data_IF_564870090823
#
_entry.id   IF_564870090823
#
_cell.length_a   1.000
_cell.length_b   1.000
_cell.length_c   1.000
_cell.angle_alpha   90.00
_cell.angle_beta   90.00
_cell.angle_gamma   90.00
#
_symmetry.space_group_name_H-M   'P 1'
#
loop_
_entity.id
_entity.type
_entity.pdbx_description
1 polymer ?
#
# COMPACT_ATOMS: atom_id res chain seq x y z
N UNK A 1 -1.00 6.39 17.48
CA UNK A 1 0.02 5.77 17.03
C UNK A 1 1.40 6.43 16.34
N UNK A 2 1.44 7.89 15.93
CA UNK A 2 2.81 8.87 15.62
C UNK A 2 3.34 8.58 16.99
N UNK A 3 2.84 8.63 18.44
CA UNK A 3 3.67 8.19 19.45
C UNK A 3 4.89 7.02 19.68
N UNK A 4 4.34 5.80 19.16
CA UNK A 4 4.66 5.01 18.81
C UNK A 4 5.63 4.76 17.93
N UNK A 5 5.86 6.01 17.05
CA UNK A 5 6.95 5.46 15.94
C UNK A 5 8.02 6.64 16.30
N UNK A 6 7.68 7.80 16.85
CA UNK A 6 8.54 8.71 17.51
C UNK A 6 9.21 7.77 18.87
N UNK A 7 7.83 6.82 19.75
CA UNK A 7 9.71 6.26 20.78
C UNK A 7 9.76 5.11 19.92
N UNK A 8 9.61 4.39 18.96
CA UNK A 8 10.65 3.53 18.22
C UNK A 8 11.86 3.74 17.64
N UNK A 9 11.82 5.09 17.61
CA UNK A 9 13.15 5.88 16.36
C UNK A 9 13.51 6.70 17.47
N UNK A 10 13.30 7.27 18.48
CA UNK A 10 13.85 8.30 19.29
C UNK A 10 14.43 7.48 20.98
N UNK A 11 13.62 6.61 21.53
CA UNK A 11 13.79 5.69 22.79
C UNK A 11 13.96 4.48 22.56
N UNK A 12 13.78 3.36 21.69
CA UNK A 12 13.60 2.12 21.19
C UNK A 12 15.14 1.70 20.58
N UNK A 13 15.23 2.48 19.22
CA UNK A 13 16.73 1.69 18.84
C UNK A 13 16.92 3.08 17.83
N UNK A 14 17.19 4.53 18.53
CA UNK A 14 18.02 5.71 18.04
C UNK A 14 19.28 5.89 17.36
N UNK A 15 20.11 4.47 17.49
CA UNK A 15 21.30 4.22 16.83
C UNK A 15 21.03 3.18 15.81
N UNK A 16 19.71 2.73 15.55
CA UNK A 16 19.11 2.04 14.52
C UNK A 16 18.05 3.14 12.98
N UNK A 17 17.44 3.42 13.59
CA UNK A 17 16.44 3.89 12.77
C UNK A 17 16.34 5.55 13.37
N UNK A 18 15.96 6.54 12.32
CA UNK A 18 15.66 7.67 12.31
C UNK A 18 14.44 8.31 11.60
N UNK A 19 13.19 9.18 12.16
CA UNK A 19 12.24 9.54 11.30
C UNK A 19 12.69 10.87 10.36
N UNK A 20 12.72 10.83 9.02
CA UNK A 20 12.92 11.43 7.70
C UNK A 20 11.72 12.11 7.30
N UNK A 21 12.08 13.52 7.76
CA UNK A 21 11.04 14.54 7.08
C UNK A 21 11.25 15.01 5.30
N UNK A 22 12.09 14.78 5.34
CA UNK A 22 12.52 15.51 3.42
C UNK A 22 13.58 14.50 3.06
N UNK A 23 13.56 14.73 1.40
CA UNK A 23 14.44 13.62 1.11
C UNK A 23 16.01 13.50 1.41
N UNK A 24 16.48 15.18 1.67
CA UNK A 24 17.77 15.15 2.46
C UNK A 24 17.51 14.60 3.74
N UNK A 25 16.92 14.36 4.18
CA UNK A 25 17.16 13.61 5.54
C UNK A 25 16.98 12.00 5.45
N UNK A 26 16.22 11.83 4.32
CA UNK A 26 16.30 10.32 3.87
C UNK A 26 17.77 10.05 3.61
N UNK A 27 18.43 10.96 2.43
CA UNK A 27 20.46 10.39 2.04
C UNK A 27 20.79 10.49 2.99
N UNK A 28 20.59 11.32 4.00
CA UNK A 28 21.61 11.43 5.37
C UNK A 28 21.38 10.02 6.24
N UNK A 29 20.42 9.67 6.78
CA UNK A 29 19.82 8.76 7.42
C UNK A 29 21.03 7.23 7.01
N UNK A 30 20.39 7.78 5.72
CA UNK A 30 20.43 5.83 4.78
C UNK A 30 22.56 6.40 4.72
N UNK A 31 23.03 7.30 4.42
CA UNK A 31 24.25 7.51 4.16
C UNK A 31 25.12 7.72 5.99
N UNK A 32 24.65 7.23 6.93
CA UNK A 32 24.92 6.91 8.00
C UNK A 32 24.68 5.92 8.84
N UNK A 33 24.18 4.81 7.76
CA UNK A 33 24.14 3.33 7.63
C UNK A 33 22.44 3.36 8.74
N UNK A 34 21.85 4.25 8.97
CA UNK A 34 20.31 3.85 9.42
C UNK A 34 19.37 3.74 8.77
N UNK A 35 18.73 2.88 9.37
CA UNK A 35 16.98 2.72 8.92
C UNK A 35 16.19 3.95 8.38
N UNK A 36 15.45 4.58 7.62
CA UNK A 36 14.37 5.43 7.28
C UNK A 36 13.60 5.36 7.78
N UNK A 37 12.42 6.08 8.56
CA UNK A 37 11.38 5.86 8.86
C UNK A 37 10.66 6.75 7.93
N UNK A 38 10.02 7.30 7.31
CA UNK A 38 8.36 8.26 7.00
C UNK A 38 7.20 7.99 7.96
N UNK A 39 6.42 8.47 7.91
CA UNK A 39 5.11 8.33 8.47
C UNK A 39 3.91 8.62 7.33
N UNK A 40 3.18 8.04 7.01
CA UNK A 40 1.98 8.19 6.24
C UNK A 40 0.80 7.85 6.77
N UNK A 41 -0.41 8.52 6.94
CA UNK A 41 -1.53 8.19 6.87
C UNK A 41 -2.49 7.72 6.29
N UNK A 42 -2.92 6.35 6.54
CA UNK A 42 -4.23 5.87 5.75
C UNK A 42 -4.94 5.55 6.14
N UNK A 43 -6.09 6.39 5.63
CA UNK A 43 -7.46 7.27 6.30
C UNK A 43 -7.30 8.47 6.92
N UNK A 44 -8.24 9.28 5.90
CA UNK A 44 -8.62 10.66 7.16
C UNK A 44 -9.16 10.71 7.73
N UNK A 45 -9.98 9.89 7.94
CA UNK A 45 -11.33 9.60 8.99
C UNK A 45 -10.61 9.67 10.51
N UNK A 46 -9.76 9.78 10.94
CA UNK A 46 -8.95 10.79 12.70
C UNK A 46 -9.03 11.86 11.77
N UNK A 47 -8.66 12.82 11.28
CA UNK A 47 -8.60 13.76 11.18
C UNK A 47 -9.91 14.95 11.63
N UNK A 48 -11.37 13.78 11.50
CA UNK A 48 -12.24 14.27 12.60
C UNK A 48 -12.92 15.20 11.93
N UNK A 49 -13.76 16.44 12.38
CA UNK A 49 -14.76 17.24 11.64
C UNK A 49 -13.51 18.84 11.80
N UNK A 50 -12.33 18.53 12.39
CA UNK A 50 -11.15 19.90 12.51
C UNK A 50 -10.29 20.10 11.64
N UNK A 51 -10.55 20.58 10.90
CA UNK A 51 -9.30 20.70 9.13
C UNK A 51 -7.72 21.15 9.91
N UNK A 52 -7.73 21.36 10.77
CA UNK A 52 -6.43 22.49 11.78
C UNK A 52 -5.86 20.64 12.42
N UNK A 53 -6.34 19.48 12.30
CA UNK A 53 -5.53 18.25 12.82
C UNK A 53 -4.80 17.74 11.27
N UNK A 54 -5.15 18.44 10.13
CA UNK A 54 -3.81 18.26 8.85
C UNK A 54 -2.32 18.80 9.53
N UNK A 55 -2.76 20.03 9.85
CA UNK A 55 -1.28 20.75 10.32
C UNK A 55 -0.83 19.74 11.35
N UNK A 56 -1.63 19.23 12.98
CA UNK A 56 -1.13 18.61 13.68
C UNK A 56 -0.83 16.96 13.10
N UNK A 57 -0.92 17.06 12.26
CA UNK A 57 -0.18 15.48 11.70
C UNK A 57 0.82 15.24 10.83
N UNK A 58 1.27 17.07 10.08
CA UNK A 58 2.07 17.21 9.65
C UNK A 58 3.17 17.49 10.27
N UNK A 59 2.70 18.34 11.22
CA UNK A 59 4.02 18.57 12.18
C UNK A 59 4.36 17.30 13.55
N UNK A 60 3.56 16.40 13.66
CA UNK A 60 3.87 14.94 14.09
C UNK A 60 4.84 14.04 13.14
N UNK A 61 5.32 14.31 12.43
CA UNK A 61 5.73 13.86 10.54
C UNK A 61 4.97 13.18 9.65
N UNK A 62 3.84 13.09 9.98
CA UNK A 62 2.55 12.91 8.48
C UNK A 62 3.60 13.47 7.43
N UNK A 63 3.61 12.65 5.97
CA UNK A 63 4.33 13.29 4.95
C UNK A 63 3.55 12.69 3.40
N UNK A 64 2.37 11.81 4.08
CA UNK A 64 1.57 11.80 3.17
C UNK A 64 0.04 11.23 3.35
N UNK A 65 -0.82 11.46 3.03
CA UNK A 65 -2.20 10.72 3.33
C UNK A 65 -3.35 10.38 2.46
N UNK A 66 -3.76 8.97 2.72
CA UNK A 66 -5.07 9.43 1.98
C UNK A 66 -6.62 9.56 2.45
N UNK A 67 -7.07 9.88 1.52
CA UNK A 67 -8.88 10.80 2.08
C UNK A 67 -10.04 9.63 2.44
N UNK A 68 -9.70 8.24 2.13
CA UNK A 68 -9.92 7.47 2.73
C UNK A 68 -9.76 5.77 2.76
N UNK A 69 -9.72 4.99 3.22
CA UNK A 69 -9.50 3.03 2.87
C UNK A 69 -10.37 2.50 2.70
N UNK A 70 -10.46 1.36 3.33
CA UNK A 70 -11.83 0.56 2.72
C UNK A 70 -13.12 1.09 4.33
N UNK A 71 -13.91 1.37 3.16
CA UNK A 71 -14.94 2.17 3.62
C UNK A 71 -14.73 3.96 3.44
N UNK A 72 -16.36 4.49 2.65
CA UNK A 72 -16.55 5.91 2.35
C UNK A 72 -15.81 6.77 4.24
N UNK A 73 -15.07 7.76 4.12
CA UNK A 73 -14.83 8.67 4.74
C UNK A 73 -15.89 10.23 4.35
N UNK A 74 -15.79 11.22 5.83
CA UNK A 74 -16.18 12.15 5.54
C UNK A 74 -15.73 12.89 4.78
N UNK A 75 -14.69 12.86 3.99
CA UNK A 75 -13.53 13.14 2.93
C UNK A 75 -13.76 12.91 1.83
N UNK A 76 -14.13 11.63 1.16
CA UNK A 76 -13.94 10.73 -0.02
C UNK A 76 -14.88 9.86 -0.27
N UNK A 77 -15.69 9.38 -0.90
CA UNK A 77 -15.73 7.72 -1.38
C UNK A 77 -14.83 6.92 -0.94
N UNK A 78 -14.71 5.99 -0.89
CA UNK A 78 -13.80 4.41 -1.14
C UNK A 78 -14.15 3.70 -2.60
N UNK A 79 -13.43 3.48 -3.25
CA UNK A 79 -13.20 2.01 -4.48
C UNK A 79 -14.21 0.69 -3.94
N UNK A 80 -14.21 1.08 -2.67
CA UNK A 80 -15.25 -0.31 -2.17
C UNK A 80 -16.88 0.06 -2.56
N UNK A 81 -17.00 1.38 -2.78
CA UNK A 81 -18.33 1.71 -3.42
C UNK A 81 -18.77 0.55 -4.61
N UNK A 82 -17.52 0.25 -5.51
CA UNK A 82 -17.79 -0.23 -6.90
C UNK A 82 -18.15 -1.67 -6.28
N UNK A 83 -18.15 -2.24 -5.18
CA UNK A 83 -18.93 -3.23 -4.92
C UNK A 83 -20.34 -3.86 -4.80
N UNK A 84 -20.96 -2.53 -4.42
CA UNK A 84 -22.35 -2.39 -3.71
C UNK A 84 -23.25 -1.39 -4.67
N UNK A 85 -22.30 -0.15 -5.71
CA UNK A 85 -22.86 0.33 -5.56
C UNK A 85 -23.42 1.48 -5.14
N UNK A 86 -22.55 1.83 -3.97
CA UNK A 86 -23.02 2.52 -2.71
C UNK A 86 -21.71 3.77 -2.89
N UNK A 87 -22.47 5.23 -2.94
CA UNK A 87 -21.82 5.91 -2.59
C UNK A 87 -22.05 7.39 -1.76
N UNK A 88 -21.70 7.87 -1.32
CA UNK A 88 -21.36 9.20 0.07
C UNK A 88 -21.57 10.77 -0.52
N UNK A 89 -20.87 10.74 -1.11
CA UNK A 89 -20.40 11.84 -1.99
C UNK A 89 -20.37 11.80 -3.78
N UNK A 90 -20.28 10.94 -4.00
CA UNK A 90 -20.26 10.75 -5.44
C UNK A 90 -18.85 11.58 -6.46
N UNK A 91 -17.64 11.04 -4.81
CA UNK A 91 -16.25 11.22 -5.24
C UNK A 91 -16.04 12.12 -4.27
N UNK A 92 -15.40 13.39 -3.90
CA UNK A 92 -15.09 14.18 -2.87
C UNK A 92 -16.53 15.25 -1.95
N UNK A 93 -16.10 15.05 -0.56
CA UNK A 93 -17.08 15.88 0.13
C UNK A 93 -16.64 17.05 -0.12
N UNK A 94 -17.23 18.49 0.50
CA UNK A 94 -17.36 19.53 0.42
C UNK A 94 -15.83 19.76 1.10
N UNK A 95 -15.43 18.84 2.55
CA UNK A 95 -14.78 18.82 3.34
C UNK A 95 -13.27 17.70 2.59
N UNK A 96 -13.56 17.38 1.50
CA UNK A 96 -12.71 16.40 1.22
C UNK A 96 -11.78 17.36 -0.19
N UNK A 97 -12.34 18.49 -0.37
CA UNK A 97 -11.89 19.56 -1.43
C UNK A 97 -11.29 20.32 -0.65
N UNK A 98 -11.58 20.69 0.48
CA UNK A 98 -10.80 21.78 1.46
C UNK A 98 -10.16 21.17 2.09
N UNK A 99 -9.84 19.85 2.49
CA UNK A 99 -8.60 18.84 3.04
C UNK A 99 -7.34 19.31 1.91
N UNK A 100 -7.79 18.74 0.43
CA UNK A 100 -6.99 18.69 -0.83
C UNK A 100 -6.36 20.00 -0.59
N UNK A 101 -6.95 21.40 -0.54
CA UNK A 101 -5.97 22.56 -0.37
C UNK A 101 -5.21 22.50 0.90
N UNK A 102 -5.71 22.58 2.10
CA UNK A 102 -5.03 22.39 2.85
C UNK A 102 -3.74 21.07 3.21
N UNK A 103 -3.76 20.25 2.73
CA UNK A 103 -2.96 19.14 2.17
C UNK A 103 -1.40 19.42 1.58
N UNK A 104 -1.97 20.43 0.29
CA UNK A 104 -0.96 21.15 -0.73
C UNK A 104 -0.24 22.31 0.44
N UNK A 105 -0.91 22.75 1.20
CA UNK A 105 -0.61 24.05 2.03
C UNK A 105 0.68 23.41 2.92
N UNK A 106 0.17 22.35 3.41
CA UNK A 106 1.40 22.38 4.57
C UNK A 106 2.35 20.97 4.26
N UNK A 107 2.24 20.62 2.58
CA UNK A 107 3.34 20.14 1.74
C UNK A 107 2.98 18.44 2.46
N UNK A 108 1.56 17.81 2.55
CA UNK A 108 1.70 16.47 2.44
C UNK A 108 1.01 16.05 1.66
N UNK A 109 1.46 15.33 0.76
CA UNK A 109 1.44 14.12 -0.85
C UNK A 109 0.20 13.38 -0.37
N UNK A 110 -0.73 13.95 -1.09
CA UNK A 110 -1.92 13.05 -1.10
C UNK A 110 -1.94 11.79 -1.88
N UNK A 111 -2.30 11.02 -1.18
CA UNK A 111 -2.68 9.29 -1.35
C UNK A 111 -3.69 8.92 -1.98
N UNK A 112 -3.59 8.66 -3.48
CA UNK A 112 -5.11 7.85 -3.84
C UNK A 112 -4.87 6.60 -4.29
N UNK A 113 -4.04 6.26 -3.32
CA UNK A 113 -4.47 4.31 -2.89
C UNK A 113 -5.45 4.29 -2.07
N UNK A 114 -7.07 3.62 -2.23
CA UNK A 114 -8.17 3.36 -1.60
C UNK A 114 -9.21 4.28 -2.00
N UNK A 115 -9.43 5.42 -2.36
CA UNK A 115 -10.39 6.62 -2.98
C UNK A 115 -10.99 5.80 -4.07
N UNK A 116 -12.75 6.17 -4.40
CA UNK A 116 -12.92 5.94 -5.54
C UNK A 116 -12.15 6.78 -6.84
N UNK A 117 -12.77 5.76 -7.98
CA UNK A 117 -12.62 6.60 -9.33
C UNK A 117 -12.30 8.24 -9.38
N UNK A 118 -14.16 8.35 -8.88
CA UNK A 118 -14.61 9.79 -9.04
C UNK A 118 -13.80 10.54 -8.04
N UNK A 119 -13.36 10.53 -7.02
CA UNK A 119 -12.66 11.19 -5.73
C UNK A 119 -11.03 11.50 -6.12
N UNK A 120 -10.64 10.26 -6.73
CA UNK A 120 -8.80 10.25 -7.34
C UNK A 120 -9.31 11.76 -8.44
N UNK A 121 -10.11 11.37 -9.48
CA UNK A 121 -10.17 12.46 -10.48
C UNK A 121 -10.16 13.58 -9.95
N UNK A 122 -11.34 14.16 -8.89
CA UNK A 122 -11.09 15.51 -8.06
C UNK A 122 -9.89 15.80 -7.48
N UNK A 123 -9.79 15.08 -6.98
CA UNK A 123 -8.17 15.46 -6.42
C UNK A 123 -7.01 15.95 -7.60
N UNK A 124 -7.60 15.23 -8.81
CA UNK A 124 -6.02 15.62 -9.64
C UNK A 124 -7.03 16.55 -10.43
N UNK A 125 -7.97 17.29 -10.09
CA UNK A 125 -8.12 17.95 -10.72
C UNK A 125 -8.05 19.55 -9.88
N UNK A 126 -8.04 19.41 -8.51
CA UNK A 126 -8.11 20.30 -7.88
C UNK A 126 -6.42 20.66 -7.28
N UNK A 127 -5.71 19.64 -7.42
CA UNK A 127 -4.20 19.59 -6.01
C UNK A 127 -3.26 20.65 -7.12
N UNK A 128 -2.85 21.24 -6.80
CA UNK A 128 -1.02 22.32 -7.06
C UNK A 128 -0.41 21.58 -7.10
N UNK A 129 0.02 20.14 -6.39
CA UNK A 129 0.99 19.24 -6.20
C UNK A 129 1.17 18.30 -6.88
N UNK A 130 1.95 17.50 -6.98
CA UNK A 130 1.68 15.62 -7.74
C UNK A 130 1.63 14.81 -6.54
N UNK A 131 0.48 14.32 -7.06
CA UNK A 131 -0.09 12.64 -6.03
C UNK A 131 0.76 11.82 -6.27
N UNK A 132 0.52 10.74 -5.13
CA UNK A 132 1.08 9.99 -5.36
C UNK A 132 -0.23 8.74 -5.16
N UNK A 133 0.18 7.22 -5.79
CA UNK A 133 -0.59 6.24 -5.19
C UNK A 133 0.32 5.41 -4.37
N UNK A 134 0.79 5.28 -2.72
CA UNK A 134 1.19 4.76 -1.98
C UNK A 134 1.21 3.06 -2.23
N UNK A 135 0.22 2.66 -2.28
CA UNK A 135 0.09 1.23 -3.00
C UNK A 135 -1.38 0.57 -3.91
N UNK A 136 -0.97 0.55 -5.31
CA UNK A 136 -2.09 0.52 -6.18
C UNK A 136 -0.82 -0.11 -7.51
N UNK A 137 -1.91 -1.01 -8.08
CA UNK A 137 -1.58 -1.74 -9.11
C UNK A 137 -2.36 -1.28 -10.58
N UNK A 138 -2.16 -1.86 -12.30
CA UNK A 138 -2.41 -1.56 -12.53
C UNK A 138 -3.92 -2.41 -12.75
N UNK A 139 -4.94 -1.89 -13.26
CA UNK A 139 -6.49 -2.66 -13.50
C UNK A 139 -6.32 -3.06 -14.77
N UNK A 140 -5.74 -2.77 -15.68
CA UNK A 140 -6.09 -3.86 -17.47
C UNK A 140 -5.09 -4.95 -17.11
N UNK A 141 -4.47 -5.00 -15.58
CA UNK A 141 -3.61 -6.51 -15.34
C UNK A 141 -4.57 -7.25 -14.88
N UNK A 142 -5.10 -6.20 -13.99
CA UNK A 142 -5.97 -7.69 -13.26
C UNK A 142 -7.01 -7.05 -12.45
N UNK A 143 -8.28 -7.22 -12.76
CA UNK A 143 -9.31 -6.56 -12.92
C UNK A 143 -10.40 -6.78 -11.20
N UNK A 144 -9.68 -5.14 -10.65
CA UNK A 144 -10.12 -5.28 -9.15
C UNK A 144 -10.21 -3.52 -9.07
N UNK A 145 -11.04 -3.39 -7.97
CA UNK A 145 -11.46 -1.58 -7.71
C UNK A 145 -9.85 -1.16 -6.58
N UNK A 146 -9.28 -1.69 -6.34
CA UNK A 146 -7.70 -1.36 -5.39
C UNK A 146 -7.16 -0.92 -6.79
N UNK A 147 -7.13 -1.58 -7.94
CA UNK A 147 -6.31 -0.93 -9.09
C UNK A 147 -6.53 0.50 -9.86
N UNK A 148 -5.40 1.02 -10.19
CA UNK A 148 -6.24 1.90 -11.12
C UNK A 148 -6.54 1.68 -12.65
N UNK A 149 -7.10 2.16 -13.11
CA UNK A 149 -7.14 2.51 -14.33
C UNK A 149 -6.72 3.24 -15.62
N UNK A 150 -6.44 3.17 -16.58
CA UNK A 150 -5.29 3.86 -17.79
C UNK A 150 -5.45 5.22 -17.85
N UNK A 151 -7.29 5.48 -17.17
CA UNK A 151 -7.45 7.26 -17.42
C UNK A 151 -6.53 7.73 -16.07
N UNK A 152 -6.79 7.18 -14.86
CA UNK A 152 -6.03 7.86 -13.67
C UNK A 152 -5.03 7.45 -13.94
N UNK A 153 -4.40 6.80 -14.30
CA UNK A 153 -2.93 6.48 -14.80
C UNK A 153 -2.41 7.15 -15.27
N UNK A 154 -2.80 7.62 -16.50
CA UNK A 154 -2.53 8.85 -17.41
C UNK A 154 -2.93 10.18 -16.90
N UNK A 155 -3.59 10.48 -16.21
CA UNK A 155 -3.43 12.03 -14.91
C UNK A 155 -2.61 11.67 -14.47
N UNK A 156 -2.10 11.18 -13.53
CA UNK A 156 -1.14 11.22 -12.29
C UNK A 156 0.00 11.11 -13.23
N UNK A 157 0.50 10.58 -14.32
CA UNK A 157 1.64 11.16 -15.32
C UNK A 157 2.08 12.78 -15.69
N UNK A 158 0.37 13.09 -16.15
CA UNK A 158 0.13 14.34 -16.42
C UNK A 158 0.61 15.21 -15.56
N UNK A 159 0.22 14.76 -14.35
CA UNK A 159 -0.18 15.76 -12.80
C UNK A 159 1.57 15.74 -12.32
N UNK A 160 2.30 15.12 -12.58
CA UNK A 160 4.01 14.64 -12.38
C UNK A 160 3.99 13.46 -10.84
N UNK A 161 2.64 12.67 -10.58
CA UNK A 161 2.63 11.83 -9.53
C UNK A 161 3.35 10.99 -9.98
N UNK A 162 3.43 9.94 -8.93
CA UNK A 162 4.25 8.50 -8.84
C UNK A 162 3.19 7.49 -8.68
N UNK A 163 2.99 6.21 -8.91
CA UNK A 163 2.40 4.84 -8.66
C UNK A 163 3.37 3.94 -8.04
N UNK A 164 3.12 3.59 -7.07
CA UNK A 164 3.98 2.59 -5.79
C UNK A 164 3.32 1.22 -6.55
N UNK A 165 3.68 0.33 -7.06
CA UNK A 165 3.63 -0.87 -7.75
C UNK A 165 2.99 -1.71 -6.55
N UNK A 166 2.09 -2.44 -5.81
CA UNK A 166 2.38 -2.99 -4.59
C UNK A 166 2.06 -4.46 -5.08
N UNK A 167 2.64 -5.27 -4.11
CA UNK A 167 3.07 -6.74 -4.18
C UNK A 167 1.93 -7.06 -3.31
N UNK A 168 0.55 -7.25 -3.90
CA UNK A 168 -0.57 -7.57 -2.94
C UNK A 168 -1.39 -8.81 -4.23
N UNK A 169 -1.34 -10.10 -3.68
CA UNK A 169 -1.43 -11.11 -4.38
C UNK A 169 -2.54 -10.99 -5.07
N UNK A 170 -3.90 -11.08 -4.65
CA UNK A 170 -5.21 -10.71 -5.50
C UNK A 170 -5.19 -9.01 -6.27
N UNK A 171 -4.70 -8.34 -6.23
CA UNK A 171 -4.49 -7.00 -7.05
C UNK A 171 -3.64 -7.29 -8.08
N UNK A 172 -2.70 -8.00 -7.71
CA UNK A 172 -1.53 -8.47 -9.55
C UNK A 172 -1.94 -9.51 -9.81
N UNK A 173 -3.08 -10.37 -9.40
CA UNK A 173 -3.40 -11.43 -10.58
C UNK A 173 -4.52 -12.22 -9.44
N UNK A 174 -5.55 -11.32 -10.08
CA UNK A 174 -6.96 -12.28 -9.03
C UNK A 174 -7.28 -13.68 -9.19
N UNK A 175 -7.21 -14.45 -10.51
CA UNK A 175 -7.52 -15.56 -10.96
C UNK A 175 -6.57 -16.32 -10.25
N UNK A 176 -5.19 -16.13 -10.39
CA UNK A 176 -4.37 -17.12 -9.89
C UNK A 176 -4.22 -16.63 -8.27
N UNK A 177 -4.24 -15.94 -7.89
CA UNK A 177 -4.75 -15.84 -6.51
C UNK A 177 -5.51 -16.87 -5.85
N UNK A 178 -6.85 -16.42 -6.76
CA UNK A 178 -8.18 -17.62 -6.41
C UNK A 178 -7.96 -19.13 -6.74
N UNK A 179 -6.84 -19.33 -7.58
CA UNK A 179 -6.73 -20.61 -7.55
C UNK A 179 -5.99 -21.63 -6.65
N UNK A 180 -4.47 -20.68 -6.21
CA UNK A 180 -4.06 -21.16 -5.03
C UNK A 180 -4.56 -20.63 -3.68
N UNK A 181 -5.78 -19.69 -3.28
CA UNK A 181 -5.96 -20.42 -2.60
C UNK A 181 -7.14 -21.36 -2.31
N UNK A 182 -8.01 -21.68 -3.61
CA UNK A 182 -9.03 -22.84 -3.37
C UNK A 182 -8.13 -23.74 -3.30
N UNK A 183 -7.12 -24.20 -3.65
CA UNK A 183 -6.11 -25.56 -3.69
C UNK A 183 -5.98 -25.55 -1.87
N UNK A 184 -5.62 -24.23 -1.33
CA UNK A 184 -5.07 -24.23 -0.49
C UNK A 184 -5.67 -24.33 0.75
N UNK A 185 -7.35 -24.49 0.58
CA UNK A 185 -8.50 -24.37 1.59
C UNK A 185 -8.66 -25.84 1.37
N UNK A 186 -9.14 -26.01 0.49
CA UNK A 186 -8.86 -27.64 0.53
C UNK A 186 -7.79 -28.71 1.15
N UNK A 187 -6.95 -28.32 0.80
CA UNK A 187 -5.82 -29.28 1.67
C UNK A 187 -6.01 -29.06 3.12
N UNK A 188 -6.18 -27.67 3.26
CA UNK A 188 -6.28 -27.49 4.75
C UNK A 188 -7.70 -27.94 5.39
N UNK A 189 -9.02 -27.93 4.92
CA UNK A 189 -10.25 -29.14 5.19
C UNK A 189 -9.61 -30.69 5.29
N UNK A 190 -8.72 -31.14 3.90
CA UNK A 190 -8.21 -32.53 4.64
C UNK A 190 -7.74 -32.56 5.49
N UNK A 191 -6.60 -31.87 6.05
CA UNK A 191 -5.79 -32.07 7.01
C UNK A 191 -6.97 -31.89 8.18
N UNK A 192 -7.60 -30.90 8.44
CA UNK A 192 -8.55 -30.39 9.28
C UNK A 192 -9.49 -31.44 9.90
N UNK A 193 -9.92 -31.82 8.91
CA UNK A 193 -11.18 -33.52 8.92
C UNK A 193 -9.88 -34.45 9.56
N UNK A 194 -8.74 -34.78 9.08
CA UNK A 194 -7.68 -35.78 9.82
C UNK A 194 -7.70 -35.51 11.39
N UNK A 195 -7.22 -34.36 11.69
CA UNK A 195 -7.29 -33.56 12.80
C UNK A 195 -8.34 -33.55 13.98
N UNK A 196 -9.45 -33.72 13.58
CA UNK A 196 -10.94 -33.59 14.00
C UNK A 196 -11.08 -31.94 14.44
N UNK A 197 -10.71 -31.24 13.89
CA UNK A 197 -10.27 -29.44 14.08
C UNK A 197 -11.81 -28.98 13.19
N UNK A 198 -12.63 -28.39 13.49
CA UNK A 198 -13.68 -27.38 12.99
C UNK A 198 -12.84 -26.21 12.44
N UNK A 199 -12.92 -25.94 11.12
CA UNK A 199 -12.58 -24.45 10.69
C UNK A 199 -13.80 -23.51 10.87
N UNK A 200 -13.08 -22.47 11.82
CA UNK A 200 -14.57 -21.61 11.80
C UNK A 200 -14.37 -20.34 10.96
N UNK A 201 -15.39 -19.60 10.75
CA UNK A 201 -15.66 -18.54 9.68
C UNK A 201 -14.98 -17.25 10.54
N UNK A 202 -14.43 -15.89 10.13
CA UNK A 202 -14.30 -14.82 10.86
C UNK A 202 -15.46 -14.68 12.04
N UNK A 203 -16.80 -14.40 11.25
CA UNK A 203 -17.65 -14.05 12.58
C UNK A 203 -17.43 -14.86 13.93
N UNK A 204 -17.44 -16.00 13.68
CA UNK A 204 -17.11 -17.14 14.68
C UNK A 204 -16.08 -16.99 15.60
N UNK A 205 -14.87 -17.22 14.84
CA UNK A 205 -13.63 -16.97 15.81
C UNK A 205 -13.49 -15.15 16.52
N UNK A 206 -14.31 -14.23 15.87
CA UNK A 206 -14.52 -13.21 16.65
C UNK A 206 -15.19 -12.83 17.76
N UNK A 207 -16.13 -14.19 17.75
CA UNK A 207 -17.19 -14.25 18.81
C UNK A 207 -16.23 -15.02 20.16
N UNK A 208 -15.23 -15.86 19.62
CA UNK A 208 -14.97 -16.52 21.13
C UNK A 208 -13.98 -15.56 22.03
N UNK A 209 -14.04 -16.34 23.01
CA UNK A 209 -13.42 -15.73 24.36
C UNK A 209 -11.79 -16.38 24.23
N UNK A 210 -10.66 -14.52 24.64
CA UNK A 210 -9.62 -14.59 24.76
C UNK A 210 -8.61 -16.01 24.87
N UNK A 211 -8.76 -16.46 26.12
CA UNK A 211 -8.72 -18.16 25.77
C UNK A 211 -9.42 -19.01 24.94
N UNK A 212 -10.45 -19.03 24.43
CA UNK A 212 -10.74 -20.06 23.22
C UNK A 212 -10.15 -19.61 21.96
N UNK A 213 -10.25 -18.28 21.52
CA UNK A 213 -9.58 -18.29 20.62
C UNK A 213 -8.01 -18.08 20.86
N UNK A 214 -7.04 -17.98 21.88
CA UNK A 214 -6.24 -18.57 21.75
C UNK A 214 -5.57 -19.70 21.28
N UNK A 215 -6.28 -20.81 21.98
CA UNK A 215 -6.64 -22.32 21.87
C UNK A 215 -7.18 -22.49 20.14
N UNK A 216 -7.80 -21.67 19.64
CA UNK A 216 -7.86 -22.03 18.46
C UNK A 216 -6.77 -21.83 17.47
N UNK A 217 -6.40 -20.51 17.88
CA UNK A 217 -5.01 -20.31 17.09
C UNK A 217 -4.06 -21.32 17.01
N UNK A 218 -3.36 -21.57 18.07
CA UNK A 218 -3.08 -23.03 18.60
C UNK A 218 -3.13 -24.17 17.85
N UNK A 219 -4.58 -24.56 17.32
CA UNK A 219 -5.24 -25.75 16.84
C UNK A 219 -4.72 -25.69 15.32
N UNK A 220 -4.86 -24.50 14.90
CA UNK A 220 -4.39 -24.11 13.63
C UNK A 220 -3.01 -24.01 12.97
N UNK A 221 -2.30 -23.86 14.38
CA UNK A 221 -0.72 -23.95 13.89
C UNK A 221 -0.05 -25.13 13.82
N UNK A 222 -1.02 -26.72 13.75
CA UNK A 222 -0.96 -28.01 13.45
C UNK A 222 -1.08 -28.49 12.15
N UNK A 223 -2.36 -27.63 11.33
CA UNK A 223 -2.82 -27.60 10.28
C UNK A 223 -1.59 -27.25 9.34
N UNK A 224 -0.66 -26.14 9.43
CA UNK A 224 -0.01 -25.43 8.75
C UNK A 224 1.71 -26.19 8.84
N UNK A 225 1.73 -26.75 9.80
CA UNK A 225 2.98 -27.99 10.19
C UNK A 225 2.49 -28.74 9.04
N UNK A 226 1.29 -29.64 9.24
CA UNK A 226 1.30 -30.80 8.02
C UNK A 226 0.51 -30.31 6.82
N UNK A 227 0.55 -29.07 6.74
CA UNK A 227 0.07 -28.82 5.44
C UNK A 227 1.65 -28.19 4.79
N UNK A 228 2.83 -27.58 5.23
CA UNK A 228 3.92 -27.46 4.92
C UNK A 228 4.75 -28.22 3.71
N UNK A 229 5.61 -29.14 4.24
CA UNK A 229 5.60 -30.37 3.62
C UNK A 229 4.26 -31.42 2.58
N UNK A 230 3.70 -30.78 2.30
CA UNK A 230 2.77 -30.58 1.44
C UNK A 230 2.47 -30.31 0.28
N UNK A 231 2.74 -28.73 0.40
CA UNK A 231 2.34 -27.48 0.08
C UNK A 231 3.07 -27.52 -1.53
N UNK A 232 4.00 -28.00 -1.65
CA UNK A 232 4.83 -27.74 -3.04
C UNK A 232 4.17 -29.29 -3.79
N UNK A 233 3.87 -29.98 -3.50
CA UNK A 233 3.35 -31.71 -4.12
C UNK A 233 1.68 -31.47 -4.92
N UNK A 234 0.98 -30.70 -3.62
CA UNK A 234 -0.23 -30.81 -3.71
C UNK A 234 -0.84 -29.07 -4.29
N UNK A 235 -0.65 -28.11 -3.62
CA UNK A 235 -0.50 -26.68 -3.87
C UNK A 235 0.01 -26.48 -5.03
N UNK A 236 0.90 -26.12 -4.51
CA UNK A 236 2.03 -25.22 -5.90
C UNK A 236 2.55 -25.64 -7.22
N UNK A 237 2.20 -26.93 -7.26
CA UNK A 237 2.33 -27.72 -8.73
C UNK A 237 1.39 -27.21 -9.52
N UNK A 238 0.04 -27.56 -8.67
CA UNK A 238 -1.40 -27.43 -9.83
C UNK A 238 -1.89 -25.96 -9.78
N UNK A 239 -1.30 -25.22 -8.39
CA UNK A 239 -2.04 -23.64 -8.55
C UNK A 239 -0.78 -22.67 -7.74
N UNK A 240 0.12 -22.61 -8.15
CA UNK A 240 1.33 -21.73 -7.86
C UNK A 240 0.87 -20.55 -6.80
N UNK A 241 1.33 -20.03 -6.35
CA UNK A 241 0.77 -18.50 -5.89
C UNK A 241 1.58 -17.52 -6.67
N UNK A 242 0.74 -16.42 -6.39
CA UNK A 242 1.33 -15.05 -6.98
C UNK A 242 2.61 -14.93 -6.33
N UNK A 243 3.82 -14.41 -7.45
CA UNK A 243 4.66 -14.34 -7.18
C UNK A 243 5.87 -12.59 -7.48
N UNK A 244 6.96 -12.45 -6.94
CA UNK A 244 7.68 -11.07 -7.93
C UNK A 244 7.77 -11.16 -9.00
N UNK A 245 6.82 -12.42 -10.43
CA UNK A 245 7.17 -12.05 -11.70
C UNK A 245 5.54 -11.59 -12.06
N UNK A 246 4.75 -11.99 -11.23
CA UNK A 246 3.72 -11.18 -11.23
C UNK A 246 3.55 -9.33 -10.96
N UNK A 247 4.54 -9.32 -9.58
CA UNK A 247 4.52 -7.83 -9.52
C UNK A 247 5.25 -6.79 -10.66
N UNK A 248 6.27 -7.42 -10.98
CA UNK A 248 7.08 -7.44 -12.48
C UNK A 248 6.27 -6.89 -13.71
N UNK A 249 5.90 -7.81 -13.51
CA UNK A 249 4.94 -7.38 -14.68
C UNK A 249 3.82 -6.23 -14.60
N UNK A 250 3.31 -5.87 -13.66
CA UNK A 250 2.39 -4.36 -13.54
C UNK A 250 3.68 -3.65 -13.55
N UNK A 251 4.91 -3.89 -12.94
CA UNK A 251 5.62 -2.26 -13.13
C UNK A 251 5.83 -2.10 -14.37
N UNK A 252 6.61 -3.24 -15.24
CA UNK A 252 6.72 -3.26 -16.79
C UNK A 252 5.42 -2.45 -17.35
N UNK A 253 4.57 -3.16 -17.24
CA UNK A 253 3.29 -2.19 -17.71
C UNK A 253 2.82 -0.73 -17.41
N UNK A 254 3.33 -0.56 -16.52
CA UNK A 254 2.93 0.90 -15.51
C UNK A 254 4.60 1.76 -15.90
N UNK A 255 5.36 0.90 -16.14
CA UNK A 255 6.74 2.03 -17.12
C UNK A 255 6.27 2.24 -18.56
N UNK A 256 5.70 1.05 -19.20
CA UNK A 256 4.94 1.35 -20.83
C UNK A 256 4.00 2.34 -20.88
N UNK A 257 3.23 2.65 -19.75
CA UNK A 257 2.13 3.17 -20.03
C UNK A 257 2.48 4.90 -19.61
N UNK A 258 2.99 5.02 -18.18
CA UNK A 258 3.22 5.79 -17.76
C UNK A 258 4.22 6.97 -17.16
N UNK A 259 5.27 5.97 -17.60
CA UNK A 259 7.13 6.52 -18.00
C UNK A 259 7.64 5.86 -16.56
N UNK A 260 9.17 5.44 -16.59
CA UNK A 260 9.86 5.14 -15.52
C UNK A 260 9.88 6.37 -14.42
N UNK A 261 9.77 7.48 -14.69
CA UNK A 261 10.07 8.50 -13.99
C UNK A 261 8.33 8.67 -13.06
N UNK A 262 7.03 7.85 -13.24
CA UNK A 262 6.20 7.26 -12.78
C UNK A 262 5.66 6.36 -11.98
N UNK A 263 6.64 5.56 -11.99
CA UNK A 263 6.53 3.95 -11.28
C UNK A 263 7.50 4.33 -9.97
N UNK A 264 7.08 3.28 -8.90
CA UNK A 264 7.17 2.95 -7.65
C UNK A 264 7.26 1.59 -6.98
N UNK A 265 7.74 1.05 -6.38
CA UNK A 265 7.44 -0.23 -5.08
C UNK A 265 7.05 -0.37 -3.94
N UNK A 266 5.90 -0.62 -3.48
CA UNK A 266 5.30 -1.09 -2.18
C UNK A 266 4.83 -2.34 -2.03
N UNK A 267 5.16 -3.31 -0.83
CA UNK A 267 4.70 -4.19 -0.65
C UNK A 267 3.96 -4.42 0.18
N UNK A 268 3.16 -3.19 0.97
CA UNK A 268 1.84 -3.63 1.64
C UNK A 268 2.28 -4.47 3.35
N UNK A 269 3.74 -4.58 3.11
CA UNK A 269 3.88 -5.53 4.56
C UNK A 269 3.22 -5.45 6.20
N UNK A 270 2.57 -6.36 6.35
CA UNK A 270 1.85 -6.11 7.71
C UNK A 270 0.06 -5.34 7.39
N UNK A 271 0.27 -4.92 6.13
CA UNK A 271 -1.39 -4.60 5.70
C UNK A 271 -2.27 -5.77 5.10
N UNK A 272 -1.51 -6.88 4.64
CA UNK A 272 -1.94 -7.96 3.90
C UNK A 272 -1.10 -8.45 3.03
N UNK A 273 -0.21 -7.71 2.35
CA UNK A 273 0.43 -7.55 0.98
C UNK A 273 1.87 -8.61 1.17
N UNK A 274 2.49 -8.81 0.55
CA UNK A 274 3.61 -9.94 0.35
C UNK A 274 3.08 -10.94 -1.33
N UNK A 275 4.61 -11.38 -1.51
CA UNK A 275 3.79 -12.47 -2.53
C UNK A 275 5.09 -13.86 -2.65
N UNK A 276 4.72 -14.23 -3.44
CA UNK A 276 5.33 -15.50 -3.73
C UNK A 276 6.88 -15.30 -3.92
N UNK A 277 7.94 -15.26 -2.74
CA UNK A 277 10.07 -14.35 -3.05
C UNK A 277 9.77 -13.25 -2.50
N UNK A 278 8.98 -12.64 -2.08
CA UNK A 278 8.92 -11.22 -1.46
C UNK A 278 7.64 -11.14 -0.22
N UNK A 279 7.89 -12.24 0.56
CA UNK A 279 7.02 -12.55 1.68
C UNK A 279 7.05 -11.62 2.97
N UNK A 280 7.98 -10.71 3.05
CA UNK A 280 9.33 -9.99 4.36
C UNK A 280 10.28 -9.39 3.52
N UNK A 281 10.97 -8.07 4.41
CA UNK A 281 11.36 -6.89 3.93
C UNK A 281 13.07 -7.31 3.89
N UNK A 282 13.23 -9.27 4.21
CA UNK A 282 14.48 -10.14 4.67
C UNK A 282 14.54 -10.60 2.39
N UNK A 283 13.57 -10.62 2.20
CA UNK A 283 13.49 -10.96 0.71
C UNK A 283 13.74 -10.06 -0.25
N UNK A 284 13.50 -8.80 0.08
CA UNK A 284 13.60 -7.50 -1.10
C UNK A 284 14.48 -7.56 -2.15
N UNK A 285 15.62 -8.35 -1.68
CA UNK A 285 16.63 -8.67 -2.92
C UNK A 285 16.12 -9.01 -4.15
N UNK A 286 14.77 -10.29 -3.54
CA UNK A 286 14.44 -11.05 -4.74
C UNK A 286 13.40 -10.21 -5.95
N UNK A 287 12.85 -9.06 -5.66
CA UNK A 287 12.14 -7.73 -6.69
C UNK A 287 13.39 -7.18 -7.18
N UNK A 288 14.67 -6.56 -6.89
CA UNK A 288 15.73 -6.43 -7.53
C UNK A 288 16.34 -7.23 -8.48
N UNK A 289 16.62 -8.70 -8.44
CA UNK A 289 17.01 -9.85 -8.76
C UNK A 289 16.00 -9.89 -10.24
N UNK A 290 14.89 -10.00 -10.07
CA UNK A 290 13.96 -9.70 -11.16
C UNK A 290 13.59 -8.72 -12.42
N UNK A 291 13.82 -7.19 -11.89
CA UNK A 291 14.24 -6.24 -12.21
C UNK A 291 15.19 -5.98 -13.15
N UNK A 292 16.50 -6.49 -12.40
CA UNK A 292 17.71 -6.95 -13.46
C UNK A 292 17.22 -7.83 -14.33
N UNK A 293 16.77 -9.41 -14.28
CA UNK A 293 16.65 -10.52 -15.53
C UNK A 293 15.87 -9.52 -16.28
N UNK A 294 14.85 -8.34 -15.95
CA UNK A 294 14.46 -7.80 -17.15
C UNK A 294 14.65 -6.51 -18.16
N UNK A 295 16.26 -6.71 -17.50
CA UNK A 295 17.22 -5.40 -18.46
C UNK A 295 17.03 -4.35 -17.68
N UNK A 296 16.32 -4.42 -16.62
CA UNK A 296 16.44 -3.07 -15.96
C UNK A 296 18.10 -2.60 -15.09
N UNK A 297 18.33 -1.43 -15.71
CA UNK A 297 19.42 -0.70 -15.17
C UNK A 297 19.83 -0.11 -13.79
N UNK A 298 20.85 0.08 -13.12
CA UNK A 298 21.28 0.47 -11.75
C UNK A 298 20.62 1.77 -11.47
N UNK A 299 20.61 2.76 -12.57
CA UNK A 299 19.83 3.73 -12.45
C UNK A 299 18.28 3.80 -12.17
N UNK A 300 17.73 2.90 -13.70
CA UNK A 300 16.45 2.87 -13.09
C UNK A 300 15.92 2.11 -11.89
N UNK A 301 16.72 0.73 -11.47
CA UNK A 301 16.33 0.52 -10.42
C UNK A 301 16.11 1.13 -9.04
N UNK A 302 16.99 2.19 -8.89
CA UNK A 302 17.36 3.16 -7.75
C UNK A 302 16.20 4.68 -7.89
N UNK A 303 15.59 4.60 -9.36
CA UNK A 303 14.42 5.37 -9.47
C UNK A 303 13.18 4.96 -8.82
N UNK A 304 12.99 3.61 -9.44
CA UNK A 304 11.63 2.69 -8.67
C UNK A 304 11.82 2.11 -7.59
N UNK A 305 13.11 2.18 -6.56
CA UNK A 305 12.82 2.04 -5.07
C UNK A 305 12.64 2.98 -4.83
N UNK A 306 13.23 4.43 -5.15
CA UNK A 306 13.10 5.70 -4.19
C UNK A 306 13.19 6.77 -4.85
N UNK A 307 14.03 6.43 -5.73
CA UNK A 307 14.11 8.19 -6.51
C UNK A 307 12.91 8.77 -6.98
N UNK A 308 12.00 8.46 -7.26
CA UNK A 308 11.03 8.76 -7.98
C UNK A 308 9.51 9.74 -6.77
N UNK A 309 9.76 8.74 -5.79
CA UNK A 309 9.40 9.09 -4.29
C UNK A 309 9.62 10.47 -4.11
N UNK A 310 10.99 10.55 -3.80
CA UNK A 310 11.74 11.40 -2.80
C UNK A 310 11.36 12.81 -4.14
N UNK A 311 11.39 12.40 -5.37
CA UNK A 311 11.35 13.80 -6.09
C UNK A 311 9.78 14.03 -5.99
N UNK A 312 8.88 13.56 -5.97
CA UNK A 312 7.21 13.78 -5.37
C UNK A 312 7.07 14.52 -4.30
N UNK A 313 8.42 14.20 -3.43
CA UNK A 313 8.20 14.53 -1.96
C UNK A 313 8.75 16.29 -1.86
N UNK A 314 9.80 16.38 -2.66
CA UNK A 314 10.74 17.78 -2.97
C UNK A 314 10.08 18.23 -3.90
N UNK A 315 9.01 18.37 -5.12
CA UNK A 315 7.99 19.15 -5.79
C UNK A 315 6.69 19.52 -4.47
N UNK A 316 6.53 19.01 -3.57
CA UNK A 316 5.60 18.88 -2.81
C UNK A 316 5.60 19.62 -1.57
N UNK A 317 6.81 19.66 -1.29
CA UNK A 317 7.31 20.55 -0.30
C UNK A 317 7.85 21.93 -0.90
N UNK A 318 8.29 22.12 -2.24
CA UNK A 318 8.48 22.79 -2.62
C UNK A 318 7.01 23.99 -3.04
N UNK A 319 6.23 23.49 -3.25
CA UNK A 319 4.72 24.11 -3.74
C UNK A 319 4.13 24.69 -2.50
N UNK A 320 4.46 23.68 -1.07
CA UNK A 320 4.13 24.12 0.07
C UNK A 320 4.74 25.42 0.42
N UNK A 321 5.59 25.43 0.27
CA UNK A 321 6.38 26.87 0.56
C UNK A 321 5.91 27.75 -0.60
N UNK A 322 5.50 27.54 -1.82
CA UNK A 322 5.46 28.65 -2.66
C UNK A 322 3.63 29.40 -2.26
N UNK A 323 3.13 28.00 -1.93
CA UNK A 323 1.65 28.45 -0.92
C UNK A 323 1.66 29.34 0.06
N UNK A 324 2.38 28.75 0.72
CA UNK A 324 2.72 29.83 2.70
C UNK A 324 2.95 31.10 2.23
N UNK A 325 4.03 31.16 1.28
CA UNK A 325 4.21 32.96 0.38
C UNK A 325 3.51 33.86 0.28
N UNK A 326 2.06 33.10 -0.61
CA UNK A 326 0.73 33.83 -1.34
C UNK A 326 0.09 34.94 0.14
#
# INVERSE_FOLDING_TARGET
KFDSIHRLAEEIAPEQIEIAYTSNNVRRINAAGKKVAMIGIENAYPVGLDMTNIEDFYNRGGRYMSLAHNGHSQFADSNTGERDDVWLHNGLSDMGREAVAEMNKWGIMIDVSHPSKAAIMEMLDLTRAPLIASHSSARAMSEHSRNLDDEQLLRIKENGGVVQTVAFGSYLNADKNTLHRDALTKLNESIAADLGIELLSFAQRNALSEPDRTAYVASLAKIDELAAPRMDAEVNSVAPPVDVGDLVDHIDYLVELIGLEHVGISSDFDGGGGVSGWNNAAETFNVTLELVRRGYTETQIGMIWSGNLLRVLDDVQRIAAEIQAE
#
